data_IF_848513494973
#
_entry.id   IF_848513494973
#
_cell.length_a   1.000
_cell.length_b   1.000
_cell.length_c   1.000
_cell.angle_alpha   90.00
_cell.angle_beta   90.00
_cell.angle_gamma   90.00
#
_symmetry.space_group_name_H-M   'P 1'
#
loop_
_entity.id
_entity.type
_entity.pdbx_description
1 polymer ?
#
# COMPACT_ATOMS: atom_id res chain seq x y z
N UNK A 1 -27.07 -3.34 25.50
CA UNK A 1 -26.44 -2.41 23.91
C UNK A 1 -26.47 -1.30 24.75
N UNK A 2 -25.01 -0.78 24.79
CA UNK A 2 -25.14 0.35 24.28
C UNK A 2 -24.82 1.21 23.33
N UNK A 3 -25.09 2.46 23.46
CA UNK A 3 -25.19 3.31 22.12
C UNK A 3 -23.76 3.86 21.16
N UNK A 4 -23.90 2.89 19.85
CA UNK A 4 -23.05 3.47 19.26
C UNK A 4 -22.55 4.99 19.22
N UNK A 5 -21.25 4.83 20.08
CA UNK A 5 -20.80 6.39 20.19
C UNK A 5 -20.87 7.05 19.16
N UNK A 6 -20.82 8.56 19.08
CA UNK A 6 -20.54 9.29 17.57
C UNK A 6 -19.22 9.01 17.18
N UNK A 7 -18.78 9.03 16.30
CA UNK A 7 -17.14 8.81 15.72
C UNK A 7 -16.29 10.04 16.38
N UNK A 8 -16.80 10.69 16.62
CA UNK A 8 -16.41 12.17 17.66
C UNK A 8 -15.64 11.27 18.69
N UNK A 9 -16.81 11.25 19.72
CA UNK A 9 -16.73 10.47 21.24
C UNK A 9 -16.05 8.82 20.90
N UNK A 10 -15.61 8.42 19.72
CA UNK A 10 -14.30 7.09 19.75
C UNK A 10 -13.38 7.98 19.27
N UNK A 11 -13.12 8.92 18.78
CA UNK A 11 -11.99 9.15 18.85
C UNK A 11 -11.33 10.08 19.78
N UNK A 12 -12.34 10.16 21.01
CA UNK A 12 -12.06 11.22 22.16
C UNK A 12 -11.62 9.98 23.05
N UNK A 13 -12.15 9.01 22.83
CA UNK A 13 -11.46 8.03 23.98
C UNK A 13 -10.21 7.42 23.17
N UNK A 14 -9.90 7.08 22.11
CA UNK A 14 -8.92 6.85 21.36
C UNK A 14 -7.69 7.72 22.29
N UNK A 15 -7.26 8.92 21.72
CA UNK A 15 -7.00 9.82 22.30
C UNK A 15 -6.95 10.07 24.13
N UNK A 16 -7.87 9.80 24.38
CA UNK A 16 -7.78 9.80 26.49
C UNK A 16 -7.25 8.23 26.92
N UNK A 17 -7.73 7.57 26.07
CA UNK A 17 -7.59 6.00 26.53
C UNK A 17 -6.25 4.90 25.36
N UNK A 18 -5.93 5.41 23.86
CA UNK A 18 -5.28 4.37 23.64
C UNK A 18 -3.55 5.55 23.05
N UNK A 19 -4.21 6.71 21.89
CA UNK A 19 -3.33 7.26 21.96
C UNK A 19 -3.50 8.45 21.52
N UNK A 20 -2.57 10.04 21.49
CA UNK A 20 -2.67 11.17 21.08
C UNK A 20 -2.15 11.33 19.75
N UNK A 21 -3.02 11.04 18.96
CA UNK A 21 -2.70 11.15 17.57
C UNK A 21 -1.98 12.32 16.90
N UNK A 22 -2.12 13.78 17.24
CA UNK A 22 -1.14 14.71 17.19
C UNK A 22 0.32 14.96 18.33
N UNK A 23 0.30 14.40 18.99
CA UNK A 23 1.39 14.33 20.01
C UNK A 23 1.99 13.42 19.39
N UNK A 24 1.61 11.83 18.95
CA UNK A 24 2.40 11.17 18.14
C UNK A 24 3.26 11.60 17.15
N UNK A 25 2.75 12.34 16.12
CA UNK A 25 2.74 12.90 14.70
C UNK A 25 3.71 14.52 15.22
N UNK A 26 4.00 15.04 16.20
CA UNK A 26 4.70 15.94 16.08
C UNK A 26 5.89 15.56 17.53
N UNK A 27 5.30 14.82 18.34
CA UNK A 27 6.86 14.63 19.01
C UNK A 27 7.21 13.13 18.89
N UNK A 28 6.50 12.02 18.54
CA UNK A 28 6.92 10.63 18.43
C UNK A 28 8.10 10.80 17.14
N UNK A 29 6.88 11.03 16.03
CA UNK A 29 7.78 11.07 15.00
C UNK A 29 8.71 12.13 14.43
N UNK A 30 8.71 13.13 15.27
CA UNK A 30 9.82 14.45 15.15
C UNK A 30 10.66 13.75 15.85
N UNK A 31 10.67 13.38 17.02
CA UNK A 31 12.04 12.82 17.38
C UNK A 31 12.65 11.80 17.00
N UNK A 32 12.39 10.41 16.42
CA UNK A 32 12.49 9.94 14.93
C UNK A 32 13.22 10.58 13.86
N UNK A 33 12.52 11.23 13.43
CA UNK A 33 12.95 11.79 12.10
C UNK A 33 14.59 12.75 12.55
N UNK A 34 14.30 13.50 13.56
CA UNK A 34 15.64 14.10 14.00
C UNK A 34 16.51 13.16 15.09
N UNK A 35 16.67 12.05 15.09
CA UNK A 35 17.27 10.67 15.40
C UNK A 35 17.55 11.30 16.84
N UNK A 36 16.80 12.07 17.29
CA UNK A 36 16.69 12.27 18.85
C UNK A 36 15.85 11.23 19.76
N UNK A 37 15.26 10.89 19.67
CA UNK A 37 14.23 10.09 20.13
C UNK A 37 14.58 9.00 21.79
N UNK A 38 16.15 8.37 21.33
CA UNK A 38 16.41 8.18 22.48
C UNK A 38 16.64 8.51 23.70
N UNK A 39 17.13 9.95 23.50
CA UNK A 39 17.57 10.79 24.36
C UNK A 39 16.20 12.28 24.88
N UNK A 40 15.34 11.96 23.68
CA UNK A 40 14.02 13.01 23.83
C UNK A 40 13.04 12.89 24.24
N UNK A 41 12.60 11.44 24.25
CA UNK A 41 11.35 10.68 23.85
C UNK A 41 11.24 10.16 25.80
N UNK A 42 10.11 10.72 26.66
CA UNK A 42 9.79 10.07 27.94
C UNK A 42 9.35 9.16 27.81
N UNK A 43 9.95 8.19 29.10
CA UNK A 43 9.04 6.69 29.06
C UNK A 43 7.94 6.81 29.32
N UNK A 44 6.88 7.41 29.07
CA UNK A 44 5.29 8.38 29.49
C UNK A 44 4.56 6.77 29.01
N UNK A 45 3.04 6.97 29.66
CA UNK A 45 2.21 5.97 28.88
C UNK A 45 1.74 5.69 27.81
N UNK A 46 1.88 6.72 26.47
CA UNK A 46 1.62 6.65 25.62
C UNK A 46 2.63 5.58 24.51
N UNK A 47 3.89 6.11 24.73
CA UNK A 47 5.46 6.03 24.00
C UNK A 47 5.35 4.12 24.72
N UNK A 48 4.93 3.95 25.94
CA UNK A 48 5.13 2.70 26.29
C UNK A 48 4.05 1.51 26.03
N UNK A 49 3.29 2.00 25.49
CA UNK A 49 1.89 1.36 24.67
C UNK A 49 2.58 0.73 23.35
N UNK A 50 3.54 1.56 23.08
CA UNK A 50 4.05 1.16 21.25
C UNK A 50 2.54 0.76 20.24
N UNK A 51 2.02 1.68 20.45
CA UNK A 51 0.50 1.74 19.19
C UNK A 51 1.14 2.98 18.38
N UNK A 52 0.98 2.64 17.41
CA UNK A 52 1.17 3.77 16.31
C UNK A 52 0.11 3.55 15.33
N UNK A 53 -0.52 5.25 15.26
CA UNK A 53 -1.90 5.95 15.03
C UNK A 53 -1.20 4.96 12.88
N UNK A 54 -3.08 4.94 12.68
CA UNK A 54 -3.00 4.46 11.50
C UNK A 54 -2.30 5.13 10.18
N UNK A 55 -1.48 5.45 9.30
CA UNK A 55 -1.46 6.15 8.08
C UNK A 55 0.19 6.99 8.45
N UNK A 56 0.19 6.89 9.34
CA UNK A 56 2.28 7.65 9.90
C UNK A 56 2.99 7.63 8.99
N UNK A 57 3.23 6.25 8.02
CA UNK A 57 3.96 6.41 6.68
C UNK A 57 3.71 7.61 5.47
N UNK A 58 2.65 8.32 6.30
CA UNK A 58 2.63 9.48 5.01
C UNK A 58 3.72 10.69 5.63
N UNK A 59 3.27 10.34 7.11
CA UNK A 59 4.76 11.70 7.56
C UNK A 59 6.20 11.03 7.46
N UNK A 60 6.65 9.86 6.70
CA UNK A 60 8.20 9.99 6.15
C UNK A 60 8.44 10.21 5.36
N UNK A 61 9.77 10.94 4.73
CA UNK A 61 9.68 11.36 3.66
C UNK A 61 11.40 10.69 2.82
N UNK A 62 11.47 10.30 1.95
CA UNK A 62 12.32 9.18 0.98
C UNK A 62 12.59 10.34 -0.40
N UNK A 63 12.52 11.70 -0.35
CA UNK A 63 13.08 12.44 -0.84
C UNK A 63 14.08 12.47 -1.36
N UNK A 64 15.07 11.77 -0.57
CA UNK A 64 16.80 12.01 -0.48
C UNK A 64 17.43 10.52 -0.81
N UNK A 65 16.81 9.10 -0.93
CA UNK A 65 17.15 8.18 -0.89
C UNK A 65 17.05 7.86 -2.03
N UNK A 66 16.71 8.14 -2.89
CA UNK A 66 17.21 7.77 -4.64
C UNK A 66 17.33 9.14 -5.41
N UNK A 67 18.53 8.39 -6.36
CA UNK A 67 18.98 9.47 -7.19
C UNK A 67 18.05 9.71 -8.50
N UNK A 68 17.39 8.91 -8.61
CA UNK A 68 16.50 9.15 -9.78
C UNK A 68 14.53 9.14 -9.19
N UNK A 69 14.08 9.85 -10.32
CA UNK A 69 12.45 9.85 -10.42
C UNK A 69 11.80 9.85 -11.41
N UNK A 70 11.05 9.13 -11.91
CA UNK A 70 10.15 9.19 -13.03
C UNK A 70 9.50 10.51 -13.30
N UNK A 71 9.85 11.20 -14.72
CA UNK A 71 8.99 12.03 -15.18
C UNK A 71 7.84 11.84 -16.00
N UNK A 72 6.77 12.39 -16.03
CA UNK A 72 5.70 11.93 -17.04
C UNK A 72 6.02 12.60 -18.07
N UNK A 73 5.26 11.80 -19.14
CA UNK A 73 5.22 12.46 -20.71
C UNK A 73 3.94 12.60 -21.53
N UNK A 74 3.04 13.29 -21.39
CA UNK A 74 1.49 13.38 -21.11
C UNK A 74 1.10 12.91 -22.72
N UNK A 75 1.77 13.50 -23.43
CA UNK A 75 1.94 13.10 -24.90
C UNK A 75 1.57 11.84 -25.55
N UNK A 76 2.30 10.99 -25.04
CA UNK A 76 2.52 9.32 -24.75
C UNK A 76 1.18 8.53 -24.11
N UNK A 77 0.52 8.69 -23.34
CA UNK A 77 -0.18 8.73 -22.01
C UNK A 77 -1.66 7.85 -22.84
N UNK A 78 -1.55 6.48 -22.35
CA UNK A 78 -2.73 6.09 -22.89
C UNK A 78 -4.13 5.74 -21.97
N UNK A 79 -3.55 6.23 -20.57
CA UNK A 79 -4.59 6.07 -19.47
C UNK A 79 -4.68 4.76 -18.83
N UNK A 80 -3.54 3.57 -19.00
CA UNK A 80 -4.11 3.04 -18.80
C UNK A 80 -3.90 2.31 -17.12
N UNK A 81 -3.05 3.62 -16.26
CA UNK A 81 -2.96 3.08 -15.20
C UNK A 81 -1.94 2.16 -14.47
N UNK A 82 -1.45 1.34 -15.83
CA UNK A 82 -0.10 0.73 -14.81
C UNK A 82 0.66 0.58 -14.07
N UNK A 83 1.29 1.72 -14.53
CA UNK A 83 2.20 2.73 -14.01
C UNK A 83 1.70 2.85 -12.22
N UNK A 84 0.48 3.60 -12.36
CA UNK A 84 0.27 3.76 -10.54
C UNK A 84 -0.26 2.28 -10.09
N UNK A 85 -0.56 0.74 -10.51
CA UNK A 85 -1.20 -0.17 -10.25
C UNK A 85 0.20 -0.90 -9.51
N UNK A 86 1.80 -0.84 -10.33
CA UNK A 86 2.46 -1.54 -10.39
C UNK A 86 4.18 -0.61 -9.10
N UNK A 87 3.10 0.82 -8.71
CA UNK A 87 4.09 1.17 -7.76
C UNK A 87 3.89 0.67 -6.24
N UNK A 88 4.78 0.30 -5.62
CA UNK A 88 4.62 -0.46 -4.29
C UNK A 88 4.54 0.64 -3.10
N UNK A 89 4.75 1.95 -3.32
CA UNK A 89 5.23 2.82 -2.55
C UNK A 89 3.97 3.82 -2.46
N UNK A 90 2.71 3.52 -3.39
CA UNK A 90 2.00 4.87 -3.45
C UNK A 90 2.54 6.17 -4.22
N UNK A 91 3.80 5.93 -4.30
CA UNK A 91 4.43 7.10 -5.01
C UNK A 91 4.20 7.82 -6.17
N UNK A 92 3.10 7.26 -7.07
CA UNK A 92 2.82 7.41 -8.08
C UNK A 92 0.95 7.23 -8.58
N UNK A 93 0.41 8.59 -8.96
CA UNK A 93 -0.80 8.49 -8.54
C UNK A 93 -1.55 8.82 -9.96
N UNK A 94 -2.78 8.63 -10.28
CA UNK A 94 -3.22 9.23 -11.35
C UNK A 94 -4.63 10.20 -10.88
N UNK A 95 -4.69 11.23 -11.60
CA UNK A 95 -6.36 11.73 -11.72
C UNK A 95 -7.24 12.22 -13.01
N UNK A 96 -8.18 11.97 -12.83
CA UNK A 96 -9.47 12.20 -14.21
C UNK A 96 -10.11 13.61 -13.75
N UNK A 97 -9.96 14.71 -14.80
CA UNK A 97 -10.85 15.88 -13.87
C UNK A 97 -11.63 16.23 -15.45
N UNK A 98 -12.35 16.80 -15.17
CA UNK A 98 -13.24 17.66 -16.48
C UNK A 98 -12.93 18.89 -16.45
N UNK A 99 -12.92 19.28 -17.94
CA UNK A 99 -12.29 20.02 -18.71
C UNK A 99 -12.14 21.56 -17.88
N UNK A 100 -13.52 21.99 -17.40
CA UNK A 100 -14.37 22.98 -16.79
C UNK A 100 -13.51 23.31 -15.33
N UNK A 101 -13.56 22.07 -14.52
CA UNK A 101 -13.19 22.04 -13.08
C UNK A 101 -11.83 22.07 -13.02
N UNK A 102 -10.95 21.57 -14.74
CA UNK A 102 -9.56 21.55 -14.39
C UNK A 102 -9.26 23.15 -14.64
N UNK A 103 -9.78 24.10 -15.90
CA UNK A 103 -9.82 25.23 -16.07
C UNK A 103 -9.78 25.84 -14.87
N UNK A 104 -10.60 25.71 -13.77
CA UNK A 104 -11.02 26.81 -12.97
C UNK A 104 -9.97 26.54 -11.95
N UNK A 105 -9.42 25.51 -11.33
CA UNK A 105 -8.42 25.13 -10.71
C UNK A 105 -6.77 25.65 -11.17
N UNK A 106 -6.59 25.53 -12.30
CA UNK A 106 -5.47 25.99 -13.18
C UNK A 106 -5.71 27.43 -13.16
N UNK A 107 -6.99 28.85 -13.30
CA UNK A 107 -7.31 29.71 -13.29
C UNK A 107 -6.32 29.97 -11.59
N UNK A 108 -6.78 29.53 -10.55
CA UNK A 108 -6.45 29.72 -9.59
C UNK A 108 -4.97 29.50 -8.78
N UNK A 109 -3.84 29.31 -10.07
CA UNK A 109 -2.63 29.38 -9.74
C UNK A 109 -2.15 30.84 -10.47
N UNK A 110 -1.44 31.67 -9.25
CA UNK A 110 -1.41 33.06 -10.26
C UNK A 110 -0.24 33.12 -11.05
N UNK A 111 1.10 32.33 -11.12
CA UNK A 111 2.05 32.43 -11.84
C UNK A 111 1.35 31.45 -13.16
N UNK A 112 1.53 32.16 -14.37
CA UNK A 112 1.14 32.37 -15.54
C UNK A 112 1.90 31.25 -16.34
N UNK A 113 3.38 30.92 -15.80
CA UNK A 113 4.09 29.88 -16.72
C UNK A 113 4.07 28.62 -16.08
N UNK A 114 3.81 28.60 -14.63
CA UNK A 114 3.58 27.19 -13.96
C UNK A 114 2.50 27.33 -14.08
N UNK A 115 1.13 27.89 -14.40
CA UNK A 115 -0.07 27.42 -14.90
C UNK A 115 -0.02 26.61 -16.16
N UNK A 116 0.50 27.40 -17.23
CA UNK A 116 0.70 26.68 -18.55
C UNK A 116 1.88 25.04 -18.21
N UNK A 117 2.66 25.40 -17.76
CA UNK A 117 3.18 24.48 -17.44
C UNK A 117 2.24 23.05 -16.88
N UNK A 118 1.64 23.33 -15.82
CA UNK A 118 0.89 22.16 -15.22
C UNK A 118 0.31 21.99 -15.92
N UNK A 119 -0.51 22.88 -16.94
CA UNK A 119 -1.31 22.48 -17.49
C UNK A 119 -1.23 21.40 -18.70
N UNK A 120 0.06 21.57 -18.92
CA UNK A 120 0.77 20.10 -19.87
C UNK A 120 0.62 18.83 -19.26
N UNK A 121 0.28 18.89 -17.78
CA UNK A 121 0.33 17.59 -17.19
C UNK A 121 -1.09 16.66 -17.60
N UNK A 122 -1.59 16.99 -17.96
CA UNK A 122 -3.01 16.82 -18.48
C UNK A 122 -3.20 16.22 -19.72
N UNK A 123 -2.82 15.01 -20.04
CA UNK A 123 -3.09 13.93 -21.36
C UNK A 123 -4.85 14.02 -21.92
N UNK A 124 -5.03 14.18 -23.00
CA UNK A 124 -6.35 13.57 -23.32
C UNK A 124 -6.31 12.48 -24.05
N UNK A 125 -7.00 11.42 -23.43
CA UNK A 125 -6.24 9.88 -23.73
C UNK A 125 -7.69 9.64 -23.98
N UNK A 126 -7.52 8.20 -24.87
CA UNK A 126 -9.01 7.80 -25.37
C UNK A 126 -9.84 6.93 -24.78
N UNK A 127 -9.48 6.53 -23.97
CA UNK A 127 -9.94 6.05 -22.74
C UNK A 127 -10.91 6.87 -21.84
N UNK A 128 -10.71 8.03 -21.05
CA UNK A 128 -11.11 9.29 -20.46
C UNK A 128 -11.41 9.84 -21.06
N UNK A 129 -11.12 10.23 -21.90
CA UNK A 129 -12.31 11.43 -23.34
C UNK A 129 -12.49 11.18 -24.48
N UNK A 130 -12.12 10.44 -25.34
CA UNK A 130 -12.66 10.41 -26.69
C UNK A 130 -13.82 8.88 -27.20
N UNK A 131 -13.61 8.21 -25.85
CA UNK A 131 -15.09 7.50 -25.92
C UNK A 131 -16.05 7.62 -25.37
N UNK A 132 -15.82 8.30 -23.73
CA UNK A 132 -17.13 9.17 -23.36
C UNK A 132 -17.64 10.40 -23.77
N UNK A 133 -16.47 11.48 -24.86
CA UNK A 133 -17.02 12.31 -25.69
C UNK A 133 -18.10 11.58 -26.88
N UNK A 134 -17.66 10.74 -27.46
CA UNK A 134 -18.31 10.16 -28.31
C UNK A 134 -19.78 9.55 -28.14
N UNK A 135 -19.93 9.06 -26.26
CA UNK A 135 -21.07 8.93 -25.82
C UNK A 135 -21.93 9.35 -25.35
N UNK A 136 -21.69 10.86 -25.74
CA UNK A 136 -21.91 12.02 -25.18
C UNK A 136 -22.36 12.07 -23.40
N UNK A 137 -21.38 11.80 -22.68
CA UNK A 137 -21.06 12.06 -21.47
C UNK A 137 -19.89 12.62 -21.14
N UNK A 138 -19.59 13.68 -21.66
CA UNK A 138 -18.20 14.27 -21.63
C UNK A 138 -16.99 13.71 -21.04
N UNK A 139 -15.96 14.01 -22.04
CA UNK A 139 -14.49 13.17 -21.66
C UNK A 139 -13.82 14.34 -20.35
N UNK A 140 -13.02 13.60 -19.97
CA UNK A 140 -12.05 14.15 -18.38
C UNK A 140 -10.65 14.15 -19.75
N UNK A 141 -10.06 15.25 -18.97
CA UNK A 141 -8.25 14.79 -18.60
C UNK A 141 -7.90 14.21 -17.46
N UNK A 142 -6.63 13.48 -18.48
CA UNK A 142 -5.70 12.16 -17.61
C UNK A 142 -4.54 13.18 -16.86
N UNK A 143 -4.13 12.74 -15.32
CA UNK A 143 -2.74 13.05 -15.43
C UNK A 143 -2.32 12.07 -14.54
N UNK A 144 -1.22 12.27 -14.27
CA UNK A 144 -0.11 11.39 -13.55
C UNK A 144 0.80 12.27 -12.88
N UNK A 145 0.88 11.90 -11.09
CA UNK A 145 1.61 13.03 -10.62
C UNK A 145 2.27 11.80 -9.43
N UNK A 146 3.38 12.46 -9.34
CA UNK A 146 4.51 11.58 -8.67
C UNK A 146 5.34 12.29 -7.30
N UNK A 147 4.81 11.49 -6.21
CA UNK A 147 4.94 12.08 -4.54
C UNK A 147 6.88 11.77 -4.73
N UNK A 148 7.10 12.97 -4.71
CA UNK A 148 8.52 13.12 -4.17
C UNK A 148 9.20 11.92 -3.34
N UNK A 149 8.47 12.59 -2.19
CA UNK A 149 8.83 12.17 -0.54
C UNK A 149 8.02 10.53 -0.65
N UNK A 150 7.75 9.61 -1.52
CA UNK A 150 7.72 8.24 -1.58
C UNK A 150 8.26 7.75 -2.21
N UNK A 151 8.88 8.63 -3.65
CA UNK A 151 9.15 7.94 -4.75
C UNK A 151 10.57 7.23 -4.16
N UNK A 152 11.12 5.92 -4.27
CA UNK A 152 12.56 5.81 -4.17
C UNK A 152 13.25 4.62 -5.26
N UNK A 153 12.10 5.63 -6.48
CA UNK A 153 13.38 5.22 -7.80
C UNK A 153 13.24 3.91 -8.35
N UNK A 154 12.39 2.76 -8.22
CA UNK A 154 12.83 1.53 -8.20
C UNK A 154 12.47 1.61 -9.60
N UNK A 155 11.63 2.35 -10.47
CA UNK A 155 11.79 2.38 -12.66
C UNK A 155 10.57 1.72 -12.18
N UNK A 156 9.83 0.54 -11.81
CA UNK A 156 8.48 -0.37 -11.74
C UNK A 156 7.18 -0.01 -12.74
N UNK A 157 7.32 1.47 -12.63
CA UNK A 157 6.43 2.02 -13.09
C UNK A 157 6.47 2.60 -14.46
N UNK A 158 7.98 2.77 -14.82
CA UNK A 158 8.26 3.16 -16.49
C UNK A 158 8.52 1.51 -16.55
N UNK A 159 9.02 0.21 -16.32
CA UNK A 159 8.82 -0.53 -17.07
C UNK A 159 7.07 -1.23 -17.24
N UNK A 160 6.82 -0.64 -16.28
CA UNK A 160 5.15 -1.37 -16.72
C UNK A 160 4.77 -0.33 -17.54
N UNK A 161 5.32 0.84 -17.87
CA UNK A 161 4.61 1.58 -18.60
C UNK A 161 5.26 1.16 -20.45
N UNK A 162 6.06 0.38 -20.48
CA UNK A 162 6.64 -0.25 -21.39
C UNK A 162 6.58 0.66 -22.90
N UNK A 163 6.12 0.41 -24.00
CA UNK A 163 5.86 0.73 -25.56
C UNK A 163 5.29 2.26 -25.42
N UNK A 164 4.49 2.29 -24.31
CA UNK A 164 3.98 3.72 -24.48
C UNK A 164 4.65 4.86 -23.94
N UNK A 165 6.07 4.35 -23.14
CA UNK A 165 7.35 6.00 -23.30
C UNK A 165 5.97 6.54 -22.90
N UNK A 166 5.30 6.87 -22.23
CA UNK A 166 4.76 7.64 -20.98
C UNK A 166 5.40 8.24 -19.73
N UNK A 167 6.42 7.57 -19.41
CA UNK A 167 7.27 7.82 -18.29
C UNK A 167 8.82 7.42 -18.47
N UNK A 168 9.76 8.03 -17.93
CA UNK A 168 11.10 8.29 -18.30
C UNK A 168 11.93 8.32 -17.08
N UNK A 169 13.35 7.81 -16.28
CA UNK A 169 13.53 8.08 -15.30
C UNK A 169 14.49 9.26 -15.67
N UNK A 170 14.14 10.08 -14.72
CA UNK A 170 15.59 11.11 -14.82
C UNK A 170 15.69 11.20 -13.27
N UNK A 171 17.05 12.27 -13.75
CA UNK A 171 17.95 12.76 -12.01
C UNK A 171 17.35 13.71 -11.30
N UNK A 172 17.55 13.55 -10.02
CA UNK A 172 16.80 14.25 -8.91
C UNK A 172 18.27 15.38 -9.13
N UNK A 173 17.65 16.88 -9.40
CA UNK A 173 18.73 17.79 -9.36
C UNK A 173 17.73 18.82 -8.53
N UNK A 174 18.35 19.31 -8.03
CA UNK A 174 17.79 20.54 -7.17
C UNK A 174 16.68 21.66 -7.92
N UNK A 175 17.22 21.72 -9.37
CA UNK A 175 16.40 22.75 -10.02
C UNK A 175 14.77 21.74 -10.59
N UNK A 176 14.77 20.48 -10.32
CA UNK A 176 13.89 19.55 -10.62
C UNK A 176 12.30 19.06 -9.94
N UNK A 177 13.20 19.44 -8.21
CA UNK A 177 12.58 18.78 -6.92
C UNK A 177 11.21 19.57 -6.73
N UNK A 178 11.53 21.08 -6.96
CA UNK A 178 10.11 21.62 -7.06
C UNK A 178 9.37 21.80 -8.06
N UNK A 179 9.28 21.16 -9.12
CA UNK A 179 8.14 20.90 -10.15
C UNK A 179 8.01 19.78 -9.44
N UNK A 180 7.67 18.78 -9.13
CA UNK A 180 7.51 17.43 -8.50
C UNK A 180 6.49 17.79 -7.26
N UNK A 181 7.49 18.81 -6.05
CA UNK A 181 6.06 19.11 -5.24
C UNK A 181 5.38 20.17 -5.34
N UNK A 182 5.63 21.19 -6.55
CA UNK A 182 4.43 21.48 -7.41
C UNK A 182 2.84 20.67 -7.50
N UNK A 183 3.41 19.94 -8.45
CA UNK A 183 2.73 19.29 -9.48
C UNK A 183 1.71 18.01 -8.18
N UNK A 184 2.63 17.60 -7.54
CA UNK A 184 1.94 16.65 -6.57
C UNK A 184 0.88 17.90 -5.67
N UNK A 185 1.29 18.87 -5.16
CA UNK A 185 0.33 20.02 -4.23
C UNK A 185 -1.26 20.07 -5.25
N UNK A 186 -0.87 20.24 -6.25
CA UNK A 186 -2.18 20.26 -7.43
C UNK A 186 -2.80 18.89 -7.59
N UNK A 187 -2.10 17.70 -7.35
CA UNK A 187 -2.80 16.37 -7.48
C UNK A 187 -3.52 16.48 -6.17
N UNK A 188 -3.14 17.00 -5.00
CA UNK A 188 -3.84 17.16 -3.65
C UNK A 188 -4.78 18.08 -3.87
N UNK A 189 -4.95 19.46 -4.08
CA UNK A 189 -6.16 20.73 -4.24
C UNK A 189 -7.08 20.03 -5.63
N UNK A 190 -6.72 18.85 -6.36
CA UNK A 190 -8.01 18.73 -6.78
C UNK A 190 -8.71 17.74 -5.93
N UNK A 191 -10.45 18.01 -7.13
CA UNK A 191 -11.38 17.46 -6.40
C UNK A 191 -11.18 16.04 -6.69
N UNK A 192 -11.71 15.13 -6.10
CA UNK A 192 -12.15 13.55 -6.71
C UNK A 192 -12.27 13.26 -7.96
N UNK A 193 -11.58 12.17 -8.66
CA UNK A 193 -12.57 11.98 -9.80
C UNK A 193 -13.54 11.70 -10.09
N UNK A 194 -14.42 12.51 -10.32
CA UNK A 194 -15.76 11.52 -11.14
C UNK A 194 -16.10 10.42 -10.90
N UNK A 195 -17.34 9.73 -10.57
CA UNK A 195 -17.81 8.43 -10.18
C UNK A 195 -17.57 7.46 -12.31
N UNK A 196 -17.99 8.42 -12.92
CA UNK A 196 -18.47 8.27 -14.01
C UNK A 196 -16.75 8.05 -15.36
N UNK A 197 -16.15 8.21 -14.19
CA UNK A 197 -14.54 7.56 -15.08
C UNK A 197 -13.91 6.62 -14.38
N UNK A 198 -14.81 5.71 -13.37
CA UNK A 198 -13.93 4.82 -12.76
C UNK A 198 -15.61 3.80 -12.74
N UNK A 199 -14.61 2.52 -13.78
CA UNK A 199 -14.98 1.21 -13.83
C UNK A 199 -14.56 0.42 -12.50
N UNK A 200 -16.22 0.63 -11.95
CA UNK A 200 -15.52 -0.46 -11.12
C UNK A 200 -14.94 -1.55 -10.86
N UNK A 201 -15.07 -2.28 -12.19
CA UNK A 201 -14.76 -3.92 -12.41
C UNK A 201 -13.53 -4.08 -12.92
N UNK A 202 -12.45 -2.78 -13.51
CA UNK A 202 -10.83 -2.65 -13.52
C UNK A 202 -10.44 -1.80 -12.05
N UNK A 203 -9.89 -3.00 -11.68
CA UNK A 203 -8.72 -2.58 -10.65
C UNK A 203 -7.71 -1.44 -10.97
N UNK A 204 -7.40 -1.40 -11.99
CA UNK A 204 -6.61 -0.26 -12.46
C UNK A 204 -7.28 1.56 -12.08
N UNK A 205 -9.29 1.14 -12.18
CA UNK A 205 -9.87 2.48 -12.20
C UNK A 205 -10.14 2.78 -10.45
N UNK A 206 -9.96 1.86 -10.16
CA UNK A 206 -10.34 1.93 -8.78
C UNK A 206 -9.46 2.84 -8.14
N UNK A 207 -7.71 2.84 -8.28
CA UNK A 207 -6.86 3.75 -7.81
C UNK A 207 -7.19 5.54 -8.41
N UNK A 208 -7.93 5.77 -8.79
CA UNK A 208 -8.64 6.98 -9.14
C UNK A 208 -9.39 7.69 -8.17
N UNK A 209 -9.98 7.19 -6.75
CA UNK A 209 -10.64 7.18 -5.72
C UNK A 209 -9.72 7.31 -4.44
N UNK A 210 -10.09 8.41 -3.87
CA UNK A 210 -8.84 8.55 -2.27
C UNK A 210 -9.68 7.11 -1.32
N UNK A 211 -10.86 6.56 -1.25
CA UNK A 211 -11.53 5.44 -0.66
C UNK A 211 -10.32 4.18 -0.81
N UNK A 212 -9.58 3.75 -2.11
CA UNK A 212 -8.86 3.20 -2.44
C UNK A 212 -7.42 3.78 -2.20
N UNK A 213 -7.13 4.54 -1.42
CA UNK A 213 -5.80 4.94 -1.42
C UNK A 213 -5.59 4.69 0.67
N UNK A 214 -5.46 3.25 0.92
CA UNK A 214 -5.89 2.69 2.59
C UNK A 214 -3.89 2.30 2.32
N UNK A 215 -3.33 2.48 1.77
CA UNK A 215 -1.99 2.37 1.66
C UNK A 215 -0.82 3.61 1.24
N UNK A 216 -0.43 4.26 2.37
CA UNK A 216 0.09 5.97 2.57
C UNK A 216 1.40 6.02 1.48
N UNK A 217 1.86 4.84 1.50
CA UNK A 217 3.39 4.91 1.44
C UNK A 217 4.59 4.96 2.63
N UNK A 218 5.79 5.49 2.61
CA UNK A 218 6.63 5.45 3.99
C UNK A 218 6.27 4.34 4.40
N UNK A 219 6.61 3.14 3.74
CA UNK A 219 6.97 1.67 3.98
C UNK A 219 8.27 1.59 4.19
N UNK A 220 9.17 1.09 4.82
CA UNK A 220 10.81 0.69 5.12
C UNK A 220 10.91 -0.18 3.88
N UNK A 221 10.12 -0.73 2.78
CA UNK A 221 10.37 -1.66 1.89
C UNK A 221 11.41 -1.50 1.06
N UNK A 222 12.23 -2.81 0.58
CA UNK A 222 13.06 -2.42 -0.49
C UNK A 222 12.12 -1.38 -2.07
N UNK A 223 13.27 -0.94 -2.63
CA UNK A 223 12.77 -0.72 -4.11
C UNK A 223 12.09 -1.34 -4.78
N UNK A 224 11.16 -1.73 -5.61
CA UNK A 224 10.63 -2.45 -6.24
C UNK A 224 10.04 -3.39 -5.28
N UNK A 225 9.76 -3.54 -4.27
CA UNK A 225 9.13 -4.82 -3.55
C UNK A 225 7.84 -4.81 -4.16
N UNK A 226 7.72 -6.04 -4.81
CA UNK A 226 6.53 -7.05 -4.83
C UNK A 226 5.36 -7.25 -3.79
N UNK A 227 5.84 -7.46 -2.55
CA UNK A 227 4.89 -7.85 -1.53
C UNK A 227 4.39 -6.26 -1.21
N UNK A 228 4.86 -5.64 -1.29
CA UNK A 228 4.06 -4.05 -0.93
C UNK A 228 3.13 -3.88 -2.01
N UNK A 229 3.71 -3.91 -3.11
CA UNK A 229 2.34 -3.57 -4.40
C UNK A 229 1.56 -5.04 -4.59
N UNK A 230 1.45 -5.81 -4.25
CA UNK A 230 0.18 -6.97 -3.67
C UNK A 230 -0.41 -6.55 -2.50
N UNK A 231 0.56 -6.00 -1.41
CA UNK A 231 -1.08 -5.72 -0.07
C UNK A 231 -1.21 -4.01 -0.93
N UNK A 232 -0.46 -3.41 -1.12
CA UNK A 232 -1.35 -2.26 -1.58
C UNK A 232 -2.53 -2.36 -2.74
N UNK A 233 -2.55 -3.35 -3.88
CA UNK A 233 -3.46 -3.97 -4.86
C UNK A 233 -4.60 -4.17 -3.84
N UNK A 234 -4.58 -5.42 -3.16
CA UNK A 234 -5.00 -6.01 -1.95
C UNK A 234 -6.31 -4.54 -1.83
N UNK A 235 -5.46 -4.12 -0.80
CA UNK A 235 -6.53 -2.87 0.35
C UNK A 235 -6.70 -1.85 -0.61
N UNK A 236 -6.35 -1.84 -2.06
CA UNK A 236 -7.40 -1.10 -2.82
C UNK A 236 -8.58 -1.49 -3.39
N UNK A 237 -8.63 -2.83 -3.92
CA UNK A 237 -9.34 -3.49 -4.03
C UNK A 237 -10.56 -3.68 -3.02
N UNK A 238 -10.25 -4.13 -1.63
CA UNK A 238 -10.69 -4.09 -0.69
C UNK A 238 -11.46 -2.82 0.01
N UNK A 239 -10.85 -1.91 -0.05
CA UNK A 239 -11.13 -0.37 0.40
C UNK A 239 -12.67 -0.26 -0.43
N UNK A 240 -12.13 -0.16 -1.79
CA UNK A 240 -13.46 0.06 -2.90
C UNK A 240 -14.33 -0.38 -2.82
N UNK A 241 -14.45 -1.42 -1.82
CA UNK A 241 -15.69 -2.26 -1.83
C UNK A 241 -16.29 -1.89 -0.59
N UNK A 242 -15.42 -2.23 0.48
CA UNK A 242 -16.07 -2.29 1.99
C UNK A 242 -15.95 -1.04 2.64
N UNK A 243 -14.97 -0.21 2.21
CA UNK A 243 -14.72 1.02 3.02
C UNK A 243 -13.36 0.88 3.78
N UNK A 244 -12.99 2.05 4.66
CA UNK A 244 -11.49 1.50 5.88
C UNK A 244 -12.21 1.26 6.46
N UNK A 245 -13.09 1.54 7.38
CA UNK A 245 -13.68 1.07 8.69
C UNK A 245 -14.26 -0.24 8.67
N UNK A 246 -14.65 -1.18 7.64
CA UNK A 246 -14.54 -2.54 7.57
C UNK A 246 -14.22 -3.45 7.01
N UNK A 247 -12.44 -3.02 7.38
CA UNK A 247 -11.34 -3.80 6.97
C UNK A 247 -10.19 -3.78 8.02
N UNK A 248 -9.71 -4.76 8.61
CA UNK A 248 -8.75 -5.81 9.36
C UNK A 248 -7.31 -6.12 8.50
N UNK A 249 -6.69 -6.17 9.57
CA UNK A 249 -5.24 -6.97 9.20
C UNK A 249 -4.68 -7.49 10.22
N UNK A 250 -4.65 -8.89 10.41
CA UNK A 250 -3.61 -9.75 11.11
C UNK A 250 -2.52 -10.53 10.19
N UNK A 251 -0.92 -9.98 10.55
CA UNK A 251 -0.62 -10.48 10.13
C UNK A 251 0.70 -10.97 10.92
N UNK A 252 1.52 -12.38 9.91
CA UNK A 252 2.50 -12.75 10.66
C UNK A 252 3.61 -12.45 10.48
N UNK A 253 4.55 -12.14 11.37
CA UNK A 253 6.20 -11.30 11.25
C UNK A 253 6.43 -12.41 10.10
N UNK A 254 7.58 -11.08 9.34
CA UNK A 254 7.98 -11.13 8.30
C UNK A 254 8.35 -10.33 7.50
N UNK A 255 8.79 -9.89 6.16
CA UNK A 255 9.19 -8.80 5.44
C UNK A 255 8.08 -7.90 5.57
N UNK A 256 6.95 -8.33 5.33
CA UNK A 256 5.19 -7.61 5.40
C UNK A 256 5.84 -6.63 7.09
N UNK A 257 5.76 -7.50 8.09
CA UNK A 257 5.76 -6.39 9.03
C UNK A 257 6.91 -5.51 9.62
N UNK A 258 8.16 -6.25 9.03
CA UNK A 258 9.46 -5.50 9.18
C UNK A 258 8.77 -4.11 8.67
N UNK A 259 8.63 -3.88 7.59
CA UNK A 259 8.48 -2.40 6.40
C UNK A 259 7.67 -1.74 6.63
N UNK A 260 6.03 -2.21 7.05
CA UNK A 260 4.63 -2.29 7.26
C UNK A 260 4.85 -1.67 9.02
N UNK A 261 5.74 -1.49 9.59
CA UNK A 261 5.46 -1.47 11.56
C UNK A 261 6.68 -1.35 11.81
N UNK A 262 7.96 -1.07 11.18
CA UNK A 262 8.89 -0.01 12.24
C UNK A 262 8.64 1.09 12.79
N UNK A 263 8.39 1.09 14.04
CA UNK A 263 7.71 2.10 14.59
C UNK A 263 8.57 3.39 14.42
N UNK A 264 7.94 4.54 13.75
CA UNK A 264 7.09 4.94 14.37
C UNK A 264 6.09 5.02 13.57
N UNK A 265 6.28 4.54 12.45
CA UNK A 265 6.24 4.45 11.15
C UNK A 265 4.92 3.40 10.52
N UNK A 266 3.73 3.40 10.12
CA UNK A 266 2.78 3.05 9.19
C UNK A 266 2.11 2.77 8.33
N UNK A 267 2.25 2.56 6.70
CA UNK A 267 1.50 2.13 5.78
C UNK A 267 0.27 2.49 5.43
N UNK A 268 -0.75 1.47 6.14
CA UNK A 268 -1.61 1.27 6.65
C UNK A 268 -2.64 2.01 7.14
N UNK A 269 -4.07 2.69 6.31
CA UNK A 269 -4.93 3.12 6.76
C UNK A 269 -6.31 2.81 7.54
N UNK A 270 -5.68 1.36 8.15
CA UNK A 270 -6.83 0.41 8.40
C UNK A 270 -6.42 -0.06 9.50
N UNK A 271 -7.13 -0.90 10.41
CA UNK A 271 -6.61 -1.16 11.84
C UNK A 271 -5.56 -2.69 11.15
N UNK A 272 -4.73 -2.77 11.74
CA UNK A 272 -3.62 -3.85 11.35
C UNK A 272 -3.32 -4.23 12.92
N UNK A 273 -2.95 -5.34 13.04
CA UNK A 273 -1.84 -5.73 14.36
C UNK A 273 -1.27 -7.08 13.61
N UNK A 274 0.03 -7.07 14.66
CA UNK A 274 0.73 -8.56 14.42
C UNK A 274 1.20 -8.98 15.80
N UNK A 275 0.73 -10.39 15.80
CA UNK A 275 0.90 -11.24 17.20
C UNK A 275 2.56 -11.84 16.99
N UNK A 276 2.88 -13.07 16.49
CA UNK A 276 3.58 -13.49 15.90
C UNK A 276 4.28 -14.49 14.95
N UNK A 277 4.83 -14.88 14.40
CA UNK A 277 5.43 -15.09 13.34
C UNK A 277 4.21 -16.54 12.93
N UNK A 278 4.10 -17.12 14.06
CA UNK A 278 3.48 -18.57 14.25
C UNK A 278 2.02 -19.07 13.86
N UNK A 279 1.28 -17.68 14.67
CA UNK A 279 0.09 -17.60 15.31
C UNK A 279 -0.66 -16.83 14.52
N UNK A 280 -0.23 -15.90 13.47
CA UNK A 280 -1.90 -14.90 12.56
C UNK A 280 -2.90 -15.65 12.26
N UNK A 281 -3.30 -16.86 12.00
CA UNK A 281 -4.25 -17.90 11.71
C UNK A 281 -4.96 -17.71 13.40
N UNK A 282 -4.32 -18.40 14.02
CA UNK A 282 -4.91 -18.48 15.23
C UNK A 282 -5.71 -16.80 16.00
N UNK A 283 -4.68 -16.00 15.93
CA UNK A 283 -4.95 -14.67 16.15
C UNK A 283 -6.44 -14.15 15.37
N UNK A 284 -6.67 -13.95 14.37
CA UNK A 284 -7.13 -13.74 13.35
C UNK A 284 -8.58 -14.23 13.63
N UNK A 285 -8.74 -15.68 13.88
CA UNK A 285 -10.05 -16.60 14.83
C UNK A 285 -10.43 -16.17 15.65
N UNK A 286 -9.42 -15.39 16.62
CA UNK A 286 -9.78 -14.58 18.06
C UNK A 286 -10.75 -13.63 17.43
N UNK A 287 -10.05 -12.27 16.69
CA UNK A 287 -10.21 -11.30 16.24
C UNK A 287 -11.63 -11.24 15.72
N UNK A 288 -11.86 -13.01 14.56
CA UNK A 288 -13.11 -12.86 14.02
C UNK A 288 -14.29 -13.67 14.73
N UNK A 289 -14.03 -13.70 15.56
CA UNK A 289 -15.08 -14.32 17.36
C UNK A 289 -15.40 -13.07 17.73
N UNK A 290 -14.74 -12.92 17.93
CA UNK A 290 -15.45 -11.04 18.79
C UNK A 290 -15.71 -9.87 17.91
N UNK A 291 -15.54 -10.20 16.42
CA UNK A 291 -16.42 -9.03 15.21
C UNK A 291 -17.42 -9.52 15.54
N UNK A 292 -17.81 -10.83 15.59
CA UNK A 292 -19.00 -11.85 15.88
C UNK A 292 -19.67 -11.43 16.33
N UNK A 293 -19.37 -11.58 17.43
CA UNK A 293 -20.12 -11.50 19.17
C UNK A 293 -20.37 -9.77 18.67
N UNK A 294 -19.62 -8.74 18.20
CA UNK A 294 -20.31 -7.04 17.81
C UNK A 294 -21.35 -6.98 16.86
N UNK A 295 -21.51 -8.23 16.08
CA UNK A 295 -22.18 -8.36 14.93
C UNK A 295 -21.55 -7.66 13.46
N UNK A 296 -20.52 -7.47 13.65
CA UNK A 296 -19.45 -7.21 12.56
C UNK A 296 -19.35 -8.41 11.48
N UNK A 297 -20.13 -9.16 11.20
CA UNK A 297 -19.44 -10.46 10.90
C UNK A 297 -19.48 -10.34 8.91
N UNK A 298 -20.06 -8.88 8.57
CA UNK A 298 -19.61 -8.27 7.27
C UNK A 298 -18.33 -7.72 7.28
N UNK A 299 -17.98 -7.54 7.85
CA UNK A 299 -16.52 -6.46 8.13
C UNK A 299 -15.42 -8.19 7.88
N UNK A 300 -14.64 -7.47 6.75
CA UNK A 300 -13.43 -7.78 5.61
C UNK A 300 -12.00 -8.24 6.84
N UNK A 301 -11.70 -8.96 7.34
CA UNK A 301 -10.84 -9.77 7.67
C UNK A 301 -9.61 -10.51 6.93
N UNK A 302 -8.33 -9.82 6.83
CA UNK A 302 -7.39 -10.52 6.51
C UNK A 302 -6.29 -10.78 7.23
N UNK A 303 -5.73 -12.66 7.10
CA UNK A 303 -4.31 -12.35 7.26
C UNK A 303 -3.49 -11.92 6.16
N UNK A 304 -2.59 -11.60 6.53
CA UNK A 304 -1.26 -11.58 5.69
C UNK A 304 0.14 -11.93 5.87
N UNK A 305 0.95 -12.68 5.81
CA UNK A 305 2.40 -13.49 5.95
C UNK A 305 2.86 -14.10 4.85
N UNK A 306 4.08 -14.12 4.82
CA UNK A 306 5.41 -14.62 3.89
C UNK A 306 5.08 -16.22 3.54
N UNK A 307 5.82 -16.35 2.83
CA UNK A 307 5.99 -18.16 2.55
C UNK A 307 6.21 -18.99 3.78
N UNK A 308 7.41 -17.97 4.68
CA UNK A 308 7.67 -19.37 5.40
C UNK A 308 6.87 -19.23 6.87
N UNK A 309 6.05 -18.29 7.10
CA UNK A 309 5.04 -18.15 8.10
C UNK A 309 3.85 -19.27 7.90
N UNK A 310 3.40 -19.10 6.25
CA UNK A 310 2.22 -19.69 6.07
C UNK A 310 2.46 -21.11 5.73
N UNK A 311 3.73 -21.50 4.92
CA UNK A 311 4.05 -22.87 4.70
C UNK A 311 4.64 -23.54 5.35
N UNK A 312 5.25 -23.28 6.84
CA UNK A 312 6.53 -23.84 7.81
C UNK A 312 5.86 -23.52 8.77
N UNK A 313 5.90 -22.58 9.54
CA UNK A 313 5.89 -22.56 10.83
C UNK A 313 4.41 -22.12 11.17
N UNK A 314 3.86 -21.24 10.84
CA UNK A 314 2.19 -21.41 10.89
C UNK A 314 1.09 -22.05 9.92
N UNK A 315 1.74 -23.30 9.70
CA UNK A 315 0.69 -23.90 8.69
C UNK A 315 -0.07 -24.61 9.30
N UNK A 316 0.07 -25.38 10.27
CA UNK A 316 -0.96 -26.00 11.16
C UNK A 316 -1.91 -24.85 11.79
N UNK A 317 -1.67 -23.80 12.20
CA UNK A 317 -2.59 -22.60 12.41
C UNK A 317 -3.17 -22.65 11.36
N UNK A 318 -2.82 -22.13 10.55
CA UNK A 318 -3.59 -21.35 9.06
C UNK A 318 -4.19 -23.19 8.52
N UNK A 319 -3.88 -24.37 8.29
CA UNK A 319 -4.64 -25.36 8.19
C UNK A 319 -6.19 -25.71 9.32
N UNK A 320 -5.78 -25.24 10.69
CA UNK A 320 -6.86 -25.13 11.60
C UNK A 320 -7.69 -24.28 11.28
N UNK A 321 -7.63 -22.97 10.92
CA UNK A 321 -8.40 -22.10 10.28
C UNK A 321 -9.20 -22.27 9.42
N UNK A 322 -8.39 -23.08 8.61
CA UNK A 322 -9.13 -23.03 6.93
C UNK A 322 -10.63 -24.05 7.41
N UNK A 323 -10.17 -25.16 8.17
CA UNK A 323 -10.84 -26.46 9.30
C UNK A 323 -12.22 -25.79 9.71
N UNK A 324 -11.96 -24.46 9.85
CA UNK A 324 -13.23 -23.75 11.22
C UNK A 324 -14.14 -22.89 10.25
N UNK A 325 -13.92 -22.96 9.26
CA UNK A 325 -15.15 -22.24 8.31
C UNK A 325 -15.44 -21.05 8.35
N UNK A 326 -14.32 -19.85 9.29
CA UNK A 326 -14.46 -18.46 10.06
C UNK A 326 -14.21 -17.69 8.15
N UNK A 327 -14.96 -16.97 8.30
CA UNK A 327 -14.83 -15.80 7.17
C UNK A 327 -13.82 -14.79 7.41
N UNK A 328 -12.90 -15.43 7.43
CA UNK A 328 -11.27 -14.78 7.20
C UNK A 328 -10.64 -14.87 5.60
N UNK A 329 -10.49 -14.07 5.03
CA UNK A 329 -9.21 -14.08 3.97
C UNK A 329 -7.74 -14.01 4.16
N UNK A 330 -6.89 -14.75 3.17
CA UNK A 330 -5.25 -15.40 3.12
C UNK A 330 -4.92 -14.62 2.48
N UNK A 331 -3.81 -13.67 2.35
CA UNK A 331 -2.55 -13.65 0.88
C UNK A 331 -1.40 -13.68 1.66
N UNK A 332 -1.12 -15.08 1.08
CA UNK A 332 0.75 -14.70 1.18
C UNK A 332 0.96 -14.71 0.00
N UNK A 333 2.49 -14.19 0.92
CA UNK A 333 3.21 -13.00 0.04
C UNK A 333 4.33 -14.19 -0.45
N UNK A 334 4.61 -15.05 -1.20
CA UNK A 334 4.93 -16.43 -1.56
C UNK A 334 6.34 -15.46 -2.26
N UNK A 335 7.46 -15.31 -1.52
CA UNK A 335 8.72 -14.73 -2.43
C UNK A 335 10.00 -16.09 -2.27
N UNK A 336 9.12 -16.99 -1.95
CA UNK A 336 9.80 -18.11 -2.06
C UNK A 336 11.62 -18.65 -1.40
N UNK A 337 11.11 -17.63 -0.50
CA UNK A 337 12.98 -17.96 0.68
C UNK A 337 11.79 -16.82 1.63
N UNK A 338 12.62 -17.17 3.17
CA UNK A 338 12.42 -16.61 4.54
C UNK A 338 13.38 -14.80 3.98
N UNK A 339 12.48 -13.90 3.05
CA UNK A 339 13.27 -12.78 3.10
C UNK A 339 13.73 -12.01 3.74
N UNK A 340 13.08 -11.65 5.37
CA UNK A 340 13.67 -10.66 6.02
C UNK A 340 14.83 -11.41 6.88
N UNK A 341 14.79 -12.57 7.05
CA UNK A 341 15.75 -13.18 7.72
C UNK A 341 17.12 -13.80 6.93
N UNK A 342 17.47 -12.62 6.21
CA UNK A 342 18.46 -12.96 4.95
C UNK A 342 18.30 -14.12 3.61
N UNK A 343 17.09 -14.72 3.65
CA UNK A 343 17.26 -15.40 2.69
C UNK A 343 17.42 -16.96 2.41
N UNK A 344 17.06 -17.06 4.11
CA UNK A 344 16.91 -18.40 4.09
C UNK A 344 15.59 -19.97 3.43
N UNK A 345 16.27 -20.80 2.84
CA UNK A 345 15.04 -21.91 2.46
C UNK A 345 13.96 -22.13 2.51
N UNK A 346 12.70 -21.79 2.06
CA UNK A 346 11.26 -22.24 3.24
C UNK A 346 10.92 -23.68 2.00
N UNK A 347 9.90 -24.39 2.40
CA UNK A 347 9.30 -25.43 1.66
C UNK A 347 8.34 -24.65 0.89
N UNK A 348 8.15 -23.46 0.55
CA UNK A 348 8.00 -22.11 -1.03
C UNK A 348 9.02 -23.20 -1.89
N UNK A 349 10.69 -22.87 -1.23
CA UNK A 349 11.79 -22.73 -2.40
C UNK A 349 11.46 -23.82 -3.32
N UNK A 350 12.46 -23.31 -4.62
CA UNK A 350 11.79 -24.84 -5.54
C UNK A 350 13.11 -25.88 -5.04
N UNK A 351 13.12 -26.97 -6.05
CA UNK A 351 13.95 -27.78 -6.13
C UNK A 351 15.31 -27.40 -7.01
N UNK A 352 16.15 -27.41 -6.60
CA UNK A 352 17.35 -26.96 -7.07
C UNK A 352 17.30 -25.82 -6.38
N UNK A 353 17.05 -24.75 -5.80
CA UNK A 353 17.11 -23.38 -5.44
C UNK A 353 18.28 -23.16 -4.66
N UNK A 354 19.23 -22.32 -5.36
CA UNK A 354 20.00 -21.63 -4.16
C UNK A 354 19.43 -21.17 -3.46
N UNK A 355 19.75 -21.06 -1.95
CA UNK A 355 19.60 -20.36 -1.03
C UNK A 355 20.40 -20.60 0.41
N UNK A 356 20.26 -19.68 1.61
CA UNK A 356 20.56 -20.27 2.95
C UNK A 356 19.82 -21.81 3.29
N UNK A 357 20.88 -22.46 3.80
CA UNK A 357 20.64 -23.71 4.35
C UNK A 357 20.23 -25.40 3.01
N UNK A 358 20.03 -24.45 1.71
CA UNK A 358 20.18 -25.41 0.85
C UNK A 358 21.34 -24.91 -0.66
N UNK A 359 22.61 -24.26 -0.05
CA UNK A 359 23.36 -24.06 -0.56
C UNK A 359 23.45 -25.00 -2.29
N UNK A 360 23.49 -24.34 -3.42
CA UNK A 360 24.13 -24.94 -4.58
C UNK A 360 25.51 -24.90 -5.16
N UNK A 361 25.53 -26.02 -5.41
CA UNK A 361 27.21 -26.10 -5.89
C UNK A 361 27.94 -27.73 -6.55
N UNK A 362 29.31 -27.99 -7.00
CA UNK A 362 29.20 -28.92 -7.55
C UNK A 362 29.06 -30.22 -6.27
N UNK A 363 29.04 -30.39 -5.85
CA UNK A 363 28.90 -31.39 -4.34
C UNK A 363 27.56 -31.21 -3.97
N UNK A 364 26.45 -29.83 -3.83
CA UNK A 364 25.81 -30.11 -3.30
C UNK A 364 24.54 -29.36 -4.04
N UNK A 365 23.50 -30.49 -4.50
CA UNK A 365 21.89 -29.91 -5.39
C UNK A 365 21.47 -29.06 -5.44
N UNK A 366 21.57 -28.03 -4.05
CA UNK A 366 20.77 -27.59 -3.67
C UNK A 366 19.98 -27.79 -2.81
N UNK A 367 18.17 -27.44 -2.66
CA UNK A 367 17.02 -27.84 -2.39
C UNK A 367 16.99 -29.31 -3.12
N UNK A 368 16.72 -30.70 -2.08
CA UNK A 368 16.41 -31.70 -2.38
C UNK A 368 14.63 -31.78 -3.03
N UNK A 369 13.93 -31.27 -2.15
CA UNK A 369 12.53 -31.78 -2.29
C UNK A 369 12.06 -30.51 -2.92
N UNK A 370 10.52 -30.99 -3.46
CA UNK A 370 9.66 -30.05 -4.01
C UNK A 370 9.29 -29.19 -3.36
N UNK A 371 8.96 -27.84 -4.63
CA UNK A 371 7.99 -27.20 -3.64
C UNK A 371 6.65 -27.68 -2.75
N UNK A 372 5.92 -27.06 -1.84
CA UNK A 372 5.02 -27.32 -0.99
C UNK A 372 4.03 -26.76 -2.11
N UNK A 373 3.32 -27.57 -2.74
CA UNK A 373 1.79 -26.95 -3.20
C UNK A 373 0.60 -26.56 -2.01
N UNK A 374 1.15 -25.52 -1.43
CA UNK A 374 -0.12 -24.79 -0.34
C UNK A 374 -1.30 -24.71 -0.90
N UNK A 375 -1.84 -24.09 -2.46
CA UNK A 375 -2.73 -24.10 -3.27
C UNK A 375 -3.91 -25.42 -3.19
N UNK A 376 -2.92 -26.34 -3.39
CA UNK A 376 -3.58 -27.96 -3.59
C UNK A 376 -3.87 -28.18 -2.24
N UNK A 377 -3.10 -28.12 -0.91
CA UNK A 377 -3.70 -28.41 0.24
C UNK A 377 -4.34 -27.44 0.79
N UNK A 378 -5.05 -26.38 0.04
CA UNK A 378 -5.92 -25.59 0.99
C UNK A 378 -7.08 -26.07 -0.01
N UNK A 379 -7.23 -26.63 -0.97
CA UNK A 379 -8.21 -26.81 -2.09
C UNK A 379 -8.65 -28.41 -1.22
N UNK A 380 -7.85 -29.35 -0.45
CA UNK A 380 -8.30 -30.56 0.28
C UNK A 380 -9.37 -30.10 1.53
N UNK A 381 -9.07 -29.11 1.63
CA UNK A 381 -10.23 -28.42 3.09
C UNK A 381 -11.70 -28.30 2.65
N UNK A 382 -12.73 -29.06 2.73
CA UNK A 382 -13.89 -29.39 2.45
C UNK A 382 -14.80 -28.10 1.72
N UNK A 383 -14.55 -26.61 2.60
CA UNK A 383 -15.22 -25.64 2.61
C UNK A 383 -14.38 -24.07 2.60
N UNK A 384 -13.68 -24.69 1.61
CA UNK A 384 -12.50 -23.72 0.63
C UNK A 384 -12.42 -23.36 -1.14
#
# INVERSE_FOLDING_TARGET
MTPLTTYEARLEDIRANVVDIEDFNERVVGAYNSGLAERALPADDYTARSVVPAGTGALRDFSYIAPDIPEFLPENCVGCMDCVTQCPDTAILGKVAEPATLADHLAGIPDESLRGRIGTQWAVTNKYFNVLEKKGVGGGKFGIFIDLTKCKGCAECVDACGDHKALRMIRKIPENLDWFRQTFSVYKAMPETPAKFINEKALSDMMLTERSLLYVGGAGSCMGCGEATALRMMLAATGFLYGQENVGIVAATGCNTVYTSTYPYNPYRVSWTNSLFENAPADAMGVRARWDQLGWSNKRLWIIGGDGAMNDIGFQSLSRMMASGADIKVLVLDTQVYSNTGGQASTSSFKGQDAKMSYHGSSIAGKKENRKELANICMMHKDV
#
